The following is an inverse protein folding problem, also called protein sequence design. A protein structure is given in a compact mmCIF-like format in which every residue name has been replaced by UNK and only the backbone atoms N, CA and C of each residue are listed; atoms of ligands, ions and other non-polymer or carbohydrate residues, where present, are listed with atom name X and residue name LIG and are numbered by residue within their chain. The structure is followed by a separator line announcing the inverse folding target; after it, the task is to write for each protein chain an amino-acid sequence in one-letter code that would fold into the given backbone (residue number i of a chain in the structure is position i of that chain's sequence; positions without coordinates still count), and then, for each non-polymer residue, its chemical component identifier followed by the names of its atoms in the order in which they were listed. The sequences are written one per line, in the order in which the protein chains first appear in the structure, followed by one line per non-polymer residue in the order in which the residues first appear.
data_IF_673184738054
#
_entry.id   IF_673184738054
#
_cell.length_a   1.000
_cell.length_b   1.000
_cell.length_c   1.000
_cell.angle_alpha   90.00
_cell.angle_beta   90.00
_cell.angle_gamma   90.00
#
_symmetry.space_group_name_H-M   'P 1'
#
loop_
_entity.id
_entity.type
_entity.pdbx_description
1 polymer ?
#
# COMPACT_ATOMS: atom_id res chain seq x y z
N UNK A 1 29.22 19.63 -4.50
CA UNK A 1 28.82 19.00 -3.18
C UNK A 1 27.31 19.38 -3.53
N UNK A 2 26.83 18.07 -3.88
CA UNK A 2 25.41 17.51 -4.30
C UNK A 2 24.42 17.81 -3.22
N UNK A 3 23.31 19.38 -3.57
CA UNK A 3 22.14 19.42 -3.05
C UNK A 3 20.83 18.77 -3.83
N UNK A 4 20.17 17.56 -3.52
CA UNK A 4 19.12 17.12 -3.99
C UNK A 4 18.50 17.89 -4.57
N UNK A 5 18.17 17.77 -5.85
CA UNK A 5 17.45 17.95 -6.75
C UNK A 5 15.42 17.64 -5.83
N UNK A 6 14.86 18.75 -5.58
CA UNK A 6 13.58 19.00 -4.85
C UNK A 6 12.97 19.50 -6.32
N UNK A 7 12.54 18.12 -6.71
CA UNK A 7 11.78 17.69 -8.00
C UNK A 7 10.38 18.84 -7.72
N UNK A 8 9.89 19.99 -7.35
CA UNK A 8 9.15 20.69 -7.79
C UNK A 8 8.78 20.46 -9.76
N UNK A 9 8.06 19.73 -9.57
CA UNK A 9 7.37 19.48 -10.79
C UNK A 9 6.03 19.59 -10.98
N UNK A 10 5.89 20.53 -11.50
CA UNK A 10 4.19 21.22 -10.85
C UNK A 10 3.69 20.69 -12.23
N UNK A 11 3.01 19.52 -12.02
CA UNK A 11 2.36 18.65 -13.09
C UNK A 11 1.01 19.06 -12.46
N UNK A 12 -0.06 19.85 -13.15
CA UNK A 12 -1.16 19.67 -12.23
C UNK A 12 -1.90 18.50 -12.47
N UNK A 13 -1.53 17.70 -11.05
CA UNK A 13 -1.60 16.39 -10.94
C UNK A 13 -2.82 16.07 -9.98
N UNK A 14 -4.10 16.07 -10.78
CA UNK A 14 -5.52 16.07 -10.08
C UNK A 14 -5.16 14.85 -9.15
N UNK A 15 -4.21 14.01 -9.12
CA UNK A 15 -4.06 12.73 -8.08
C UNK A 15 -3.58 13.29 -7.13
N UNK A 16 -2.51 14.55 -7.09
CA UNK A 16 -2.21 15.15 -5.47
C UNK A 16 -3.10 16.03 -4.65
N UNK A 17 -4.21 16.04 -5.45
CA UNK A 17 -5.34 17.17 -4.33
C UNK A 17 -6.24 15.98 -3.44
N UNK A 18 -5.92 14.68 -4.06
CA UNK A 18 -6.98 14.07 -3.33
C UNK A 18 -6.31 12.95 -2.09
N UNK A 19 -4.54 12.74 -2.85
CA UNK A 19 -4.08 11.68 -1.52
C UNK A 19 -2.72 12.42 -1.59
N UNK A 20 -2.81 13.41 -0.01
CA UNK A 20 -1.67 14.03 0.67
C UNK A 20 -0.26 12.85 1.06
N UNK A 21 0.72 13.48 1.07
CA UNK A 21 1.50 12.52 1.88
C UNK A 21 1.09 12.31 3.44
N UNK A 22 1.33 11.10 3.87
CA UNK A 22 1.56 11.16 5.81
C UNK A 22 2.58 12.11 5.90
N UNK A 23 2.17 13.02 7.06
CA UNK A 23 3.47 13.95 7.72
C UNK A 23 3.43 14.08 8.97
N UNK A 24 2.46 13.22 10.05
CA UNK A 24 2.57 12.51 11.06
C UNK A 24 3.25 11.21 11.34
N UNK A 25 4.54 11.60 12.58
CA UNK A 25 5.20 10.06 12.69
C UNK A 25 4.07 8.72 13.29
N UNK A 26 2.97 9.14 13.67
CA UNK A 26 2.24 8.43 13.69
C UNK A 26 1.24 7.15 12.30
N UNK A 27 1.33 8.12 11.42
CA UNK A 27 0.81 8.07 10.20
C UNK A 27 1.76 7.49 9.41
N UNK A 28 3.46 7.92 9.74
CA UNK A 28 4.20 6.92 8.95
C UNK A 28 4.56 5.98 9.37
N UNK A 29 4.21 5.03 10.70
CA UNK A 29 4.14 4.13 11.14
C UNK A 29 3.46 3.17 10.81
N UNK A 30 2.08 3.93 10.02
CA UNK A 30 0.25 2.91 9.81
C UNK A 30 1.38 1.53 7.99
N UNK A 31 2.02 2.19 7.44
CA UNK A 31 2.47 1.22 6.38
C UNK A 31 3.88 0.66 7.18
N UNK A 32 3.96 -0.56 6.95
CA UNK A 32 5.16 -1.48 7.22
C UNK A 32 5.75 -1.54 6.31
N UNK A 33 6.97 -2.19 6.40
CA UNK A 33 7.60 -3.02 5.00
C UNK A 33 8.29 -2.04 4.09
N UNK A 34 8.35 -0.66 4.78
CA UNK A 34 8.65 0.81 3.56
C UNK A 34 7.52 0.94 2.55
N UNK A 35 6.56 0.37 3.07
CA UNK A 35 5.55 0.96 2.19
C UNK A 35 5.24 2.64 2.37
N UNK A 36 4.72 3.07 1.05
CA UNK A 36 4.23 4.60 0.89
C UNK A 36 3.11 4.69 1.30
N UNK A 37 2.80 5.67 2.65
CA UNK A 37 1.78 6.41 3.13
C UNK A 37 1.58 7.47 2.52
N UNK A 38 -0.09 7.75 1.86
CA UNK A 38 -0.75 8.82 1.56
C UNK A 38 -2.44 8.75 2.35
N UNK A 39 -2.67 9.79 2.86
CA UNK A 39 -3.99 10.26 2.97
C UNK A 39 -4.53 10.62 2.21
N UNK A 40 -6.20 9.79 2.58
CA UNK A 40 -7.23 10.26 1.51
C UNK A 40 -8.26 11.51 2.46
N UNK A 41 -8.58 12.88 2.14
CA UNK A 41 -9.67 13.06 2.46
C UNK A 41 -10.95 13.05 2.02
N UNK A 42 -11.80 12.85 2.53
CA UNK A 42 -13.11 12.01 1.64
C UNK A 42 -13.94 12.91 2.51
N UNK A 43 -15.81 13.65 1.96
CA UNK A 43 -16.79 13.63 2.89
C UNK A 43 -17.05 12.71 3.99
N UNK A 44 -16.56 11.14 3.87
CA UNK A 44 -16.59 10.48 5.18
C UNK A 44 -15.69 10.61 6.07
N UNK A 45 -14.82 11.30 6.02
CA UNK A 45 -13.64 11.46 7.10
C UNK A 45 -11.85 11.25 6.16
N UNK A 46 -10.79 10.97 6.88
CA UNK A 46 -9.69 11.31 6.90
C UNK A 46 -9.36 9.31 6.71
N UNK A 47 -8.65 8.90 5.44
CA UNK A 47 -8.38 7.41 5.02
C UNK A 47 -7.05 7.27 5.19
N UNK A 48 -6.33 6.54 5.79
CA UNK A 48 -4.98 5.85 5.19
C UNK A 48 -4.98 5.02 4.18
N UNK A 49 -3.96 5.23 3.01
CA UNK A 49 -3.86 4.35 2.22
C UNK A 49 -2.59 4.07 2.32
N UNK A 50 -1.70 2.78 1.97
CA UNK A 50 -0.53 2.39 1.51
C UNK A 50 -0.37 1.59 -0.10
N UNK A 51 0.97 2.30 -0.35
CA UNK A 51 1.58 1.75 -1.44
C UNK A 51 2.33 0.20 -0.82
N UNK A 52 2.55 -0.55 -1.27
CA UNK A 52 3.18 -1.80 -0.66
C UNK A 52 4.61 -1.62 -1.23
N UNK A 53 5.40 -2.20 -0.94
CA UNK A 53 6.52 -2.66 -1.61
C UNK A 53 6.35 -3.99 -2.00
N UNK A 54 7.21 -4.53 -3.46
CA UNK A 54 7.00 -5.52 -4.21
C UNK A 54 6.78 -7.02 -3.43
N UNK A 55 6.46 -7.73 -3.00
CA UNK A 55 5.97 -8.92 -2.38
C UNK A 55 4.82 -8.92 -1.75
N UNK A 56 4.78 -7.33 -1.00
CA UNK A 56 3.97 -7.15 0.46
C UNK A 56 2.73 -6.64 -0.25
N UNK A 57 1.74 -6.99 0.67
CA UNK A 57 0.54 -7.02 0.64
C UNK A 57 -0.18 -6.44 1.65
N UNK A 58 -1.89 -6.59 1.84
CA UNK A 58 -2.55 -6.25 2.98
C UNK A 58 -2.65 -4.34 2.84
N UNK A 59 -3.35 -4.17 4.20
CA UNK A 59 -3.93 -2.79 4.60
C UNK A 59 -2.56 -2.15 4.88
N UNK A 60 -1.67 -2.89 5.52
CA UNK A 60 -0.38 -1.88 6.10
C UNK A 60 0.80 -2.72 5.48
N UNK A 61 0.58 -3.46 4.19
CA UNK A 61 1.50 -3.75 3.99
C UNK A 61 2.31 -5.13 4.78
N UNK A 62 1.82 -5.46 5.77
CA UNK A 62 2.31 -6.58 6.45
C UNK A 62 2.26 -8.10 6.15
N UNK A 63 1.43 -8.43 4.41
CA UNK A 63 1.62 -10.00 4.44
C UNK A 63 2.29 -10.22 3.51
N UNK A 64 3.27 -10.58 3.19
CA UNK A 64 4.12 -11.49 2.45
C UNK A 64 3.58 -12.42 1.48
N UNK A 65 3.36 -11.84 0.26
CA UNK A 65 2.98 -12.89 -0.67
C UNK A 65 4.97 -13.93 -1.69
N UNK A 66 4.83 -14.56 -1.02
CA UNK A 66 6.20 -15.62 -1.82
C UNK A 66 5.89 -15.67 -2.99
N UNK A 67 6.80 -15.14 -4.10
CA UNK A 67 7.06 -15.06 -5.24
C UNK A 67 7.08 -16.74 -5.40
N UNK A 68 6.39 -17.27 -5.42
CA UNK A 68 5.81 -19.00 -5.86
C UNK A 68 4.90 -18.78 -6.93
N UNK A 69 4.92 -18.96 -7.99
CA UNK A 69 4.05 -19.21 -9.44
C UNK A 69 2.05 -18.90 -8.98
N UNK A 70 2.14 -17.52 -8.95
CA UNK A 70 0.42 -17.00 -9.09
C UNK A 70 0.29 -16.79 -10.70
N UNK A 71 1.09 -17.47 -11.75
CA UNK A 71 0.76 -17.98 -12.88
C UNK A 71 0.41 -19.26 -12.88
N UNK A 72 -0.44 -20.12 -12.06
CA UNK A 72 -0.88 -21.57 -11.96
C UNK A 72 -1.82 -21.54 -11.46
N UNK A 73 -2.83 -20.85 -10.79
CA UNK A 73 -3.54 -21.65 -9.97
C UNK A 73 -5.13 -22.29 -11.06
N UNK A 74 -5.04 -22.99 -11.75
CA UNK A 74 -5.93 -24.17 -11.56
C UNK A 74 -7.15 -23.56 -11.02
N UNK A 75 -8.34 -23.53 -11.38
CA UNK A 75 -9.13 -23.52 -10.13
C UNK A 75 -9.67 -24.25 -9.35
N UNK A 76 -9.16 -25.57 -8.71
CA UNK A 76 -9.55 -26.50 -8.30
C UNK A 76 -9.40 -26.76 -6.75
N UNK A 77 -8.21 -25.52 -6.26
CA UNK A 77 -7.24 -25.90 -5.20
C UNK A 77 -7.53 -24.67 -4.05
N UNK A 78 -8.64 -23.71 -4.47
CA UNK A 78 -8.43 -22.34 -2.98
C UNK A 78 -9.85 -22.68 -2.14
N UNK A 79 -10.45 -23.67 -2.04
CA UNK A 79 -11.55 -23.92 -1.12
C UNK A 79 -11.42 -25.26 -0.31
N UNK A 80 -10.25 -25.36 -0.38
CA UNK A 80 -10.18 -26.95 0.75
C UNK A 80 -9.40 -26.68 1.70
N UNK A 81 -9.01 -25.39 2.16
CA UNK A 81 -8.17 -24.40 3.36
C UNK A 81 -9.01 -24.48 4.26
N UNK A 82 -10.35 -24.24 4.00
CA UNK A 82 -11.26 -23.57 5.58
C UNK A 82 -12.35 -24.87 5.53
N UNK A 83 -11.70 -25.91 5.83
CA UNK A 83 -12.89 -26.95 6.86
C UNK A 83 -12.45 -26.90 7.64
N UNK A 84 -12.21 -26.42 9.05
CA UNK A 84 -12.71 -26.61 10.42
C UNK A 84 -13.67 -27.83 10.38
N UNK A 85 -13.12 -28.88 10.39
CA UNK A 85 -14.16 -29.90 11.37
C UNK A 85 -13.51 -29.88 12.65
N UNK A 86 -14.68 -29.25 13.26
CA UNK A 86 -14.61 -28.80 14.79
C UNK A 86 -15.79 -27.47 15.08
#
# INVERSE_FOLDING_TARGET
KNVESKETTHKHDVRSEVFKPCVEDKDLAFCLNEGECSIIETVAGVHRHCRCKEGYHGLRCDQFVPKTDAILSNPSMSFVSFLPHC
#
